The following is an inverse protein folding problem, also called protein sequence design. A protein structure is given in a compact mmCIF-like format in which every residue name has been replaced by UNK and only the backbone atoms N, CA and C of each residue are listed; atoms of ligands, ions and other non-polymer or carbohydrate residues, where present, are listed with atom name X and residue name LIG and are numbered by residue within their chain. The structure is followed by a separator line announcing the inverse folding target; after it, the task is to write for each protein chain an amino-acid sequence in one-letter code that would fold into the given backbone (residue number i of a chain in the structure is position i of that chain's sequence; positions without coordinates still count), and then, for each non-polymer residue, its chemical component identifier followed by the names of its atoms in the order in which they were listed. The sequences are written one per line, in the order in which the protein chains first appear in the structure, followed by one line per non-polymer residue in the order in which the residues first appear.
data_IF_068085074309
#
_entry.id   IF_068085074309
#
_cell.length_a   1.000
_cell.length_b   1.000
_cell.length_c   1.000
_cell.angle_alpha   90.00
_cell.angle_beta   90.00
_cell.angle_gamma   90.00
#
_symmetry.space_group_name_H-M   'P 1'
#
loop_
_entity.id
_entity.type
_entity.pdbx_description
1 polymer ?
#
# COMPACT_ATOMS: atom_id res chain seq x y z
N UNK A 1 4.97 -40.88 29.03
CA UNK A 1 6.26 -40.12 27.98
C UNK A 1 5.26 -40.23 26.99
N UNK A 2 4.99 -39.21 26.70
CA UNK A 2 4.07 -38.33 25.73
C UNK A 2 4.65 -38.71 24.25
N UNK A 3 4.52 -38.59 23.12
CA UNK A 3 5.13 -39.03 22.01
C UNK A 3 5.32 -38.00 21.55
N UNK A 4 7.04 -37.01 21.30
CA UNK A 4 6.95 -36.00 20.33
C UNK A 4 6.98 -36.16 19.36
N UNK A 5 5.57 -35.43 18.83
CA UNK A 5 4.80 -35.64 17.61
C UNK A 5 5.56 -34.30 16.96
N UNK A 6 6.33 -34.65 15.76
CA UNK A 6 6.90 -33.91 15.02
C UNK A 6 5.60 -32.78 14.33
N UNK A 7 5.38 -31.31 14.79
CA UNK A 7 4.53 -30.46 14.16
C UNK A 7 4.48 -30.75 12.67
N UNK A 8 2.91 -31.14 12.12
CA UNK A 8 2.84 -32.04 10.77
C UNK A 8 2.62 -30.55 10.03
N UNK A 9 3.25 -30.69 8.82
CA UNK A 9 3.29 -29.87 7.85
C UNK A 9 2.10 -30.00 7.04
N UNK A 10 1.10 -29.20 6.58
CA UNK A 10 0.08 -29.26 6.29
C UNK A 10 -0.50 -28.43 4.41
N UNK A 11 -0.30 -28.96 3.73
CA UNK A 11 -0.71 -28.07 2.17
C UNK A 11 -2.28 -27.51 2.61
N UNK A 12 -2.62 -26.29 1.85
CA UNK A 12 -4.12 -25.71 1.87
C UNK A 12 -4.68 -26.70 1.20
N UNK A 13 -4.22 -27.49 0.37
CA UNK A 13 -5.01 -28.93 -0.22
C UNK A 13 -5.27 -29.90 0.72
N UNK A 14 -4.21 -30.00 1.94
CA UNK A 14 -4.45 -30.96 3.13
C UNK A 14 -5.68 -30.45 3.98
N UNK A 15 -5.53 -28.91 4.16
CA UNK A 15 -6.51 -28.63 5.48
C UNK A 15 -8.25 -28.74 4.57
N UNK A 16 -7.73 -28.40 3.06
CA UNK A 16 -9.30 -28.28 2.06
C UNK A 16 -9.75 -29.81 2.23
N UNK A 17 -9.38 -30.85 2.66
CA UNK A 17 -9.81 -32.43 3.02
C UNK A 17 -10.79 -32.13 4.11
N UNK A 18 -10.49 -31.49 4.89
CA UNK A 18 -10.94 -31.21 6.41
C UNK A 18 -12.46 -30.58 6.53
N UNK A 19 -13.18 -30.49 6.13
CA UNK A 19 -14.46 -29.37 5.47
C UNK A 19 -15.79 -29.96 6.13
N UNK A 20 -16.08 -31.04 6.83
CA UNK A 20 -17.12 -31.33 7.27
C UNK A 20 -17.58 -31.51 8.78
N UNK A 21 -18.48 -31.27 9.25
CA UNK A 21 -18.57 -31.17 10.76
C UNK A 21 -18.09 -31.83 12.01
N UNK A 22 -17.94 -33.07 11.45
CA UNK A 22 -17.14 -33.86 12.37
C UNK A 22 -15.45 -33.93 11.88
N UNK A 23 -14.94 -32.93 11.06
CA UNK A 23 -13.49 -32.94 10.41
C UNK A 23 -13.35 -31.53 9.96
N UNK A 24 -12.66 -30.44 10.88
CA UNK A 24 -13.03 -29.42 10.53
C UNK A 24 -10.99 -29.14 10.70
N UNK A 25 -10.45 -28.74 9.72
CA UNK A 25 -9.22 -27.76 10.12
C UNK A 25 -9.53 -26.82 9.64
N UNK A 26 -8.57 -25.49 10.08
CA UNK A 26 -8.45 -24.27 9.25
C UNK A 26 -6.96 -23.78 9.57
N UNK A 27 -6.63 -22.74 8.54
CA UNK A 27 -4.99 -22.24 9.00
C UNK A 27 -5.91 -20.54 9.35
N UNK A 28 -4.82 -20.24 10.40
CA UNK A 28 -4.98 -18.85 10.82
C UNK A 28 -3.12 -18.41 11.16
N UNK A 29 -2.68 -17.69 10.48
CA UNK A 29 -1.58 -17.27 10.62
C UNK A 29 -1.07 -17.93 10.21
N UNK A 30 -0.61 -18.77 9.02
CA UNK A 30 0.23 -20.04 8.70
C UNK A 30 0.45 -21.03 9.86
N UNK A 31 -0.45 -21.31 11.12
CA UNK A 31 -0.51 -22.30 11.75
C UNK A 31 -2.29 -23.26 11.39
N UNK A 32 -1.85 -24.75 11.49
CA UNK A 32 -3.30 -25.51 10.77
C UNK A 32 -3.59 -25.84 12.49
N UNK A 33 -5.14 -25.87 12.96
CA UNK A 33 -5.61 -26.09 13.92
C UNK A 33 -7.07 -26.94 13.59
N UNK A 34 -7.05 -27.80 14.10
CA UNK A 34 -8.06 -29.04 14.34
C UNK A 34 -9.21 -28.25 14.65
N UNK A 35 -10.17 -27.71 14.63
CA UNK A 35 -11.63 -26.86 15.11
C UNK A 35 -12.65 -27.95 15.64
N UNK A 36 -12.39 -29.24 15.16
CA UNK A 36 -13.86 -29.92 15.19
C UNK A 36 -14.51 -30.68 16.32
N UNK A 37 -13.34 -30.41 17.96
CA UNK A 37 -13.87 -30.67 18.81
C UNK A 37 -14.55 -29.21 19.48
N UNK A 38 -13.62 -28.28 18.99
CA UNK A 38 -14.28 -26.96 19.60
C UNK A 38 -15.42 -26.11 18.47
N UNK A 39 -16.19 -26.98 17.81
CA UNK A 39 -17.27 -26.43 16.75
C UNK A 39 -18.62 -26.02 17.32
N UNK A 40 -19.21 -26.47 18.43
CA UNK A 40 -20.52 -26.49 19.19
C UNK A 40 -19.64 -25.93 20.46
N UNK A 41 -18.81 -25.46 20.66
CA UNK A 41 -18.09 -24.84 21.81
C UNK A 41 -17.64 -22.97 21.35
N UNK A 42 -18.02 -23.22 20.13
CA UNK A 42 -17.49 -21.26 19.96
C UNK A 42 -18.69 -20.57 20.38
N UNK A 43 -18.37 -19.58 20.98
CA UNK A 43 -18.87 -18.77 21.32
C UNK A 43 -19.94 -17.67 20.24
N UNK A 44 -19.26 -17.40 19.07
CA UNK A 44 -20.24 -17.24 17.86
C UNK A 44 -20.76 -17.94 17.36
N UNK A 45 -21.13 -19.15 18.06
CA UNK A 45 -21.96 -20.27 16.65
C UNK A 45 -20.84 -20.88 15.91
N UNK A 46 -21.37 -22.11 15.73
CA UNK A 46 -20.99 -23.29 15.20
C UNK A 46 -20.98 -22.95 13.63
N UNK A 47 -22.04 -22.14 13.07
CA UNK A 47 -22.38 -21.70 12.01
C UNK A 47 -21.06 -20.79 10.79
N UNK A 48 -19.99 -20.39 11.80
CA UNK A 48 -19.41 -19.30 11.45
C UNK A 48 -17.91 -19.91 11.28
N UNK A 49 -18.00 -21.02 12.20
CA UNK A 49 -16.71 -21.76 11.73
C UNK A 49 -16.98 -22.70 10.35
N UNK A 50 -18.20 -23.41 10.35
CA UNK A 50 -18.48 -23.92 9.36
C UNK A 50 -18.06 -22.96 7.60
N UNK A 51 -18.05 -22.15 7.90
CA UNK A 51 -18.45 -21.07 6.85
C UNK A 51 -16.46 -21.22 6.07
N UNK A 52 -15.66 -21.51 6.97
CA UNK A 52 -14.47 -21.33 7.12
C UNK A 52 -13.66 -22.52 6.76
N UNK A 53 -14.59 -24.10 7.28
CA UNK A 53 -14.26 -25.29 7.04
C UNK A 53 -13.15 -25.75 5.91
N UNK A 54 -12.40 -25.86 6.05
CA UNK A 54 -11.03 -26.45 5.47
C UNK A 54 -10.42 -25.45 4.75
N UNK A 55 -10.20 -24.22 4.75
CA UNK A 55 -9.68 -22.96 4.59
C UNK A 55 -8.74 -22.03 5.59
N UNK A 56 -8.10 -21.35 4.61
CA UNK A 56 -7.22 -20.10 5.39
C UNK A 56 -8.40 -19.11 6.32
N UNK A 57 -9.15 -19.15 6.92
CA UNK A 57 -9.73 -18.65 8.04
C UNK A 57 -8.84 -16.79 9.06
N UNK A 58 -7.67 -16.89 8.61
CA UNK A 58 -7.20 -15.83 9.21
C UNK A 58 -7.61 -14.29 9.13
N UNK A 59 -8.08 -14.36 8.25
CA UNK A 59 -9.07 -12.99 7.70
C UNK A 59 -10.44 -12.67 8.49
N UNK A 60 -11.16 -14.31 8.48
CA UNK A 60 -12.01 -14.06 9.41
C UNK A 60 -12.12 -14.00 11.04
N UNK A 61 -11.10 -15.06 10.87
CA UNK A 61 -10.58 -14.53 13.01
C UNK A 61 -10.15 -13.50 12.88
N UNK A 62 -9.50 -12.48 12.55
CA UNK A 62 -9.15 -11.00 12.37
C UNK A 62 -9.72 -10.44 12.63
N UNK A 63 -10.94 -10.49 11.95
CA UNK A 63 -12.01 -9.34 11.54
C UNK A 63 -13.37 -9.51 12.39
N UNK A 64 -13.39 -10.84 13.13
CA UNK A 64 -14.34 -11.38 14.27
C UNK A 64 -13.91 -10.34 15.54
N UNK A 65 -12.40 -10.07 15.53
CA UNK A 65 -12.36 -9.09 16.99
C UNK A 65 -12.55 -9.76 18.22
N UNK A 66 -11.78 -11.33 17.83
CA UNK A 66 -11.80 -11.83 19.20
C UNK A 66 -11.10 -11.42 20.37
N UNK A 67 -11.59 -11.74 21.67
CA UNK A 67 -10.85 -11.92 22.92
C UNK A 67 -9.47 -12.21 23.56
N UNK A 68 -8.64 -11.48 24.04
CA UNK A 68 -7.44 -12.52 24.87
C UNK A 68 -7.72 -13.69 24.91
N UNK A 69 -8.62 -14.06 25.57
CA UNK A 69 -9.22 -15.37 26.10
C UNK A 69 -9.21 -16.26 24.93
N UNK A 70 -9.87 -15.87 23.60
CA UNK A 70 -9.73 -16.58 22.74
C UNK A 70 -8.22 -16.82 22.11
N UNK A 71 -7.79 -16.18 21.94
CA UNK A 71 -6.01 -16.48 21.73
C UNK A 71 -5.23 -17.43 22.29
N UNK A 72 -6.10 -17.47 23.74
CA UNK A 72 -5.64 -18.40 24.35
C UNK A 72 -5.83 -20.10 23.99
N UNK A 73 -6.92 -20.52 23.21
CA UNK A 73 -7.03 -21.72 23.22
C UNK A 73 -6.94 -22.10 21.79
N UNK A 74 -6.12 -21.35 20.86
CA UNK A 74 -5.35 -21.49 19.43
C UNK A 74 -4.58 -22.72 19.82
N UNK A 75 -3.64 -22.93 20.69
CA UNK A 75 -2.27 -23.09 20.94
C UNK A 75 -2.73 -24.67 21.15
N UNK A 76 -3.89 -24.95 21.91
CA UNK A 76 -4.57 -26.37 22.05
C UNK A 76 -4.78 -26.92 21.07
N UNK A 77 -5.65 -26.05 20.06
CA UNK A 77 -6.37 -26.54 19.01
C UNK A 77 -5.15 -27.09 18.14
N UNK A 78 -3.69 -26.45 17.80
CA UNK A 78 -3.06 -26.44 16.74
C UNK A 78 -2.46 -28.23 16.96
N UNK A 79 -3.00 -28.63 15.56
CA UNK A 79 -1.66 -29.68 15.13
C UNK A 79 -0.84 -29.74 14.09
N UNK A 80 -0.63 -28.77 13.38
CA UNK A 80 0.12 -27.90 12.85
C UNK A 80 0.50 -26.74 12.19
N UNK A 81 1.49 -26.55 11.13
CA UNK A 81 2.00 -25.42 10.43
C UNK A 81 1.46 -25.58 8.66
N UNK A 82 0.92 -24.38 8.58
CA UNK A 82 0.92 -24.46 6.95
C UNK A 82 1.98 -24.85 6.21
N UNK A 83 2.61 -25.54 5.29
CA UNK A 83 3.88 -25.71 4.16
C UNK A 83 2.84 -24.34 3.14
N UNK A 84 4.17 -23.36 3.48
CA UNK A 84 4.08 -22.60 2.28
C UNK A 84 4.60 -23.26 0.98
N UNK A 85 3.95 -23.48 -0.16
CA UNK A 85 4.22 -24.03 -1.32
C UNK A 85 5.83 -23.55 -1.52
N UNK A 86 6.70 -24.31 -1.98
CA UNK A 86 8.05 -23.47 -2.70
C UNK A 86 7.98 -23.06 -3.99
N UNK A 87 6.26 -22.85 -4.65
CA UNK A 87 5.80 -22.38 -5.47
C UNK A 87 5.04 -20.85 -5.09
N UNK A 88 4.97 -20.61 -3.92
CA UNK A 88 5.19 -19.44 -2.80
C UNK A 88 6.34 -19.36 -2.48
N UNK A 89 7.31 -19.83 -2.75
CA UNK A 89 8.54 -19.00 -2.91
C UNK A 89 8.20 -17.44 -3.59
N UNK A 90 7.87 -16.64 -2.87
CA UNK A 90 8.35 -15.34 -2.81
C UNK A 90 9.46 -15.27 -3.96
N UNK A 91 9.08 -15.29 -5.33
CA UNK A 91 9.67 -14.99 -6.35
C UNK A 91 10.69 -13.66 -6.13
N UNK A 92 12.34 -14.07 -5.88
CA UNK A 92 13.10 -12.84 -5.84
C UNK A 92 12.50 -11.85 -6.29
N UNK A 93 11.71 -10.62 -5.62
CA UNK A 93 11.29 -9.64 -6.65
C UNK A 93 11.68 -8.97 -7.54
N UNK A 94 10.61 -9.58 -8.49
CA UNK A 94 11.25 -9.92 -10.32
C UNK A 94 11.85 -8.42 -10.33
N UNK A 95 13.23 -8.22 -10.53
CA UNK A 95 13.88 -7.15 -10.61
C UNK A 95 13.36 -5.87 -11.08
N UNK A 96 12.47 -4.87 -10.49
CA UNK A 96 11.68 -3.96 -10.58
C UNK A 96 12.71 -3.32 -12.04
N UNK A 97 11.60 -3.46 -13.86
CA UNK A 97 12.92 -2.55 -14.68
C UNK A 97 13.64 -1.72 -13.97
N UNK A 98 15.09 -1.87 -14.17
CA UNK A 98 16.18 -1.03 -14.23
C UNK A 98 15.48 0.60 -14.11
N UNK A 99 14.93 1.37 -12.92
CA UNK A 99 15.05 2.24 -12.98
C UNK A 99 16.12 3.05 -13.35
N UNK A 100 16.50 3.08 -14.21
CA UNK A 100 18.34 3.72 -14.61
C UNK A 100 17.63 5.31 -14.72
N UNK A 101 18.11 6.19 -14.18
CA UNK A 101 17.85 7.61 -13.77
C UNK A 101 18.29 8.28 -15.66
N UNK A 102 18.13 7.75 -16.53
CA UNK A 102 18.09 8.22 -18.10
C UNK A 102 17.52 9.75 -18.03
N UNK A 103 18.61 10.82 -18.20
CA UNK A 103 18.04 12.01 -18.14
C UNK A 103 17.77 12.36 -19.60
N UNK A 104 16.58 11.88 -19.78
CA UNK A 104 16.21 12.10 -21.17
C UNK A 104 15.01 13.48 -20.91
N UNK A 105 15.24 14.36 -22.29
CA UNK A 105 14.40 16.06 -22.22
C UNK A 105 12.77 15.24 -22.79
N UNK A 106 12.31 15.64 -21.32
CA UNK A 106 10.68 15.38 -21.68
C UNK A 106 10.05 16.50 -23.08
N UNK A 107 10.35 15.67 -24.14
CA UNK A 107 9.46 16.36 -24.94
C UNK A 107 8.53 15.49 -26.06
N UNK A 108 7.86 14.53 -25.51
CA UNK A 108 6.88 13.28 -25.46
C UNK A 108 5.38 14.30 -26.05
N UNK A 109 4.52 14.12 -26.55
CA UNK A 109 3.10 14.45 -26.86
C UNK A 109 2.49 14.12 -25.32
N UNK A 110 1.94 15.30 -24.15
CA UNK A 110 0.88 15.00 -23.24
C UNK A 110 0.08 14.12 -23.79
N UNK A 111 -0.58 13.47 -22.81
CA UNK A 111 -1.76 12.57 -23.05
C UNK A 111 -3.01 12.78 -21.98
N UNK A 112 -3.05 12.95 -20.69
CA UNK A 112 -3.78 13.26 -20.06
C UNK A 112 -4.73 14.61 -19.95
N UNK A 113 -5.65 14.07 -20.25
CA UNK A 113 -6.72 15.25 -20.07
C UNK A 113 -7.43 15.59 -18.88
N UNK A 114 -7.84 17.03 -18.27
CA UNK A 114 -8.17 17.22 -17.09
C UNK A 114 -9.23 16.22 -16.66
N UNK A 115 -10.76 17.31 -17.21
CA UNK A 115 -12.08 17.00 -17.51
C UNK A 115 -12.50 15.80 -18.32
N UNK A 116 -11.81 15.07 -18.95
CA UNK A 116 -12.17 14.32 -19.57
C UNK A 116 -11.71 12.54 -19.63
N UNK A 117 -12.42 11.78 -19.69
CA UNK A 117 -12.00 10.50 -19.52
C UNK A 117 -11.83 9.64 -20.56
N UNK A 118 -10.38 9.30 -20.58
CA UNK A 118 -9.60 8.43 -21.85
C UNK A 118 -9.62 6.87 -20.95
N UNK A 119 -9.48 6.20 -22.40
CA UNK A 119 -8.96 4.85 -22.23
C UNK A 119 -7.72 4.22 -22.13
N UNK A 120 -7.47 3.43 -21.34
CA UNK A 120 -5.87 2.56 -21.24
C UNK A 120 -5.69 1.48 -21.17
N UNK A 121 -5.29 0.51 -21.67
CA UNK A 121 -5.23 -0.71 -22.10
C UNK A 121 -4.18 -1.00 -21.33
N UNK A 122 -4.64 -2.05 -20.14
CA UNK A 122 -3.64 -3.11 -19.55
C UNK A 122 -2.80 -3.95 -20.43
N UNK A 123 -1.49 -3.35 -20.60
CA UNK A 123 -0.36 -4.31 -21.10
C UNK A 123 0.44 -5.20 -20.31
N UNK A 124 0.31 -4.81 -18.85
CA UNK A 124 1.25 -6.14 -18.16
C UNK A 124 0.65 -5.78 -16.70
N UNK A 125 0.71 -6.76 -15.91
CA UNK A 125 0.40 -6.66 -14.65
C UNK A 125 1.61 -7.88 -13.67
N UNK A 126 2.26 -7.49 -12.73
CA UNK A 126 3.18 -7.46 -11.97
C UNK A 126 2.76 -7.77 -10.79
N UNK A 127 2.94 -8.93 -10.17
CA UNK A 127 2.55 -9.46 -8.64
C UNK A 127 3.25 -9.58 -7.77
N UNK A 128 3.14 -8.06 -6.86
CA UNK A 128 3.96 -7.98 -6.17
C UNK A 128 4.44 -8.74 -4.62
N UNK A 129 2.59 -8.85 -4.10
CA UNK A 129 2.33 -9.59 -3.11
C UNK A 129 1.19 -10.18 -3.06
N UNK A 130 0.38 -10.84 -2.21
CA UNK A 130 -0.61 -11.77 -2.69
C UNK A 130 -1.93 -10.78 -2.46
N UNK A 131 -2.12 -8.99 -2.19
CA UNK A 131 -3.01 -8.12 -2.85
C UNK A 131 -1.92 -6.93 -3.55
N UNK A 132 -0.97 -6.67 -3.34
CA UNK A 132 -0.60 -5.80 -4.02
C UNK A 132 -0.04 -6.43 -5.62
N UNK A 133 -0.35 -5.25 -6.69
CA UNK A 133 0.35 -5.42 -8.01
C UNK A 133 0.55 -4.42 -8.26
N UNK A 134 1.80 -3.99 -9.91
CA UNK A 134 1.46 -3.38 -10.40
C UNK A 134 1.46 -3.45 -11.78
N UNK A 135 0.12 -2.30 -12.08
CA UNK A 135 -0.29 -2.41 -13.63
C UNK A 135 0.05 -1.47 -14.39
N UNK A 136 0.26 -1.48 -15.47
CA UNK A 136 1.24 -0.84 -16.36
C UNK A 136 0.30 -0.73 -17.93
N UNK A 137 -0.13 0.62 -18.18
CA UNK A 137 -0.77 0.72 -18.98
C UNK A 137 -0.10 1.78 -20.16
N UNK A 138 -0.72 1.41 -21.72
CA UNK A 138 0.08 1.59 -22.84
C UNK A 138 -0.30 2.99 -23.06
N UNK A 139 0.63 3.88 -23.28
CA UNK A 139 0.08 5.20 -23.74
C UNK A 139 0.00 5.26 -25.46
N UNK A 140 -1.19 6.21 -26.19
CA UNK A 140 -1.41 6.44 -27.50
C UNK A 140 -0.28 5.72 -28.44
N UNK A 141 0.97 6.42 -27.85
CA UNK A 141 1.84 6.03 -29.09
C UNK A 141 3.33 5.58 -27.67
N UNK A 142 4.65 5.13 -28.72
CA UNK A 142 6.02 4.98 -27.48
C UNK A 142 6.17 5.98 -27.42
N UNK A 143 6.24 6.94 -28.05
CA UNK A 143 6.90 8.21 -27.52
C UNK A 143 6.00 9.15 -27.06
N UNK A 144 4.53 9.15 -26.59
CA UNK A 144 3.92 9.64 -25.75
C UNK A 144 4.53 10.01 -24.61
N UNK A 145 3.96 11.02 -24.15
CA UNK A 145 4.08 10.31 -21.96
C UNK A 145 3.07 11.05 -21.72
N UNK A 146 2.92 10.66 -20.02
CA UNK A 146 1.58 10.77 -19.21
C UNK A 146 1.64 12.29 -19.53
N UNK A 147 2.29 12.99 -18.78
CA UNK A 147 1.87 14.76 -19.00
C UNK A 147 1.17 14.87 -17.49
N UNK A 148 1.40 14.01 -16.05
CA UNK A 148 0.97 14.69 -15.09
C UNK A 148 2.27 15.26 -13.78
N UNK A 149 2.10 16.69 -13.84
CA UNK A 149 2.60 17.17 -13.08
C UNK A 149 3.09 16.74 -11.67
N UNK A 150 4.69 16.69 -11.37
CA UNK A 150 5.25 16.73 -9.80
C UNK A 150 4.42 16.42 -8.84
N UNK A 151 3.72 15.80 -7.89
CA UNK A 151 2.37 16.49 -6.61
C UNK A 151 1.35 16.04 -7.16
N UNK A 152 1.02 15.99 -8.44
CA UNK A 152 -0.51 15.69 -9.13
C UNK A 152 -0.94 13.98 -9.09
N UNK A 153 -2.08 14.00 -9.27
CA UNK A 153 -2.63 12.35 -9.35
C UNK A 153 -3.80 12.00 -10.29
N UNK A 154 -4.21 11.13 -10.44
CA UNK A 154 -5.46 10.75 -11.51
C UNK A 154 -6.65 10.49 -10.48
N UNK A 155 -7.37 10.32 -11.59
CA UNK A 155 -8.73 10.19 -10.97
C UNK A 155 -9.39 8.57 -12.04
N UNK A 156 -9.53 7.57 -11.44
CA UNK A 156 -9.58 6.04 -12.39
C UNK A 156 -11.19 6.23 -11.76
N UNK A 157 -11.77 5.99 -12.81
CA UNK A 157 -13.55 5.95 -13.00
C UNK A 157 -14.26 4.53 -13.56
N UNK A 158 -15.09 3.96 -12.64
CA UNK A 158 -15.91 2.46 -12.97
C UNK A 158 -17.07 2.77 -12.52
N UNK A 159 -18.04 2.06 -13.58
CA UNK A 159 -19.33 1.91 -13.10
C UNK A 159 -19.27 0.52 -12.62
N UNK A 160 -19.93 0.95 -11.02
CA UNK A 160 -19.61 -0.22 -9.95
C UNK A 160 -21.06 -0.66 -10.11
N UNK A 161 -21.49 -2.39 -10.32
CA UNK A 161 -22.93 -3.00 -9.75
C UNK A 161 -23.15 -2.81 -8.11
N UNK A 162 -24.39 -2.40 -7.99
CA UNK A 162 -24.97 -1.97 -6.36
C UNK A 162 -25.51 -3.32 -6.18
N UNK A 163 -26.00 -3.38 -4.76
CA UNK A 163 -26.89 -3.97 -4.17
C UNK A 163 -28.18 -4.33 -4.75
N UNK A 164 -28.64 -2.87 -4.86
CA UNK A 164 -30.02 -3.15 -5.78
C UNK A 164 -30.52 -3.44 -7.25
N UNK A 165 -29.20 -3.55 -7.75
CA UNK A 165 -29.37 -3.99 -9.42
C UNK A 165 -28.87 -2.99 -9.96
N UNK A 166 -28.80 -1.62 -9.45
CA UNK A 166 -28.06 -0.63 -10.15
C UNK A 166 -26.31 -0.46 -10.36
N UNK A 167 -26.01 0.61 -11.21
CA UNK A 167 -24.74 0.80 -11.26
C UNK A 167 -23.96 2.25 -10.95
N UNK A 168 -23.56 2.20 -10.29
CA UNK A 168 -22.94 3.62 -9.83
C UNK A 168 -21.66 4.03 -10.22
N UNK A 169 -21.10 5.04 -10.81
CA UNK A 169 -20.31 5.77 -11.30
C UNK A 169 -19.39 6.04 -9.90
N UNK A 170 -18.41 4.93 -9.49
CA UNK A 170 -17.41 5.50 -8.44
C UNK A 170 -16.02 5.86 -9.07
N UNK A 171 -15.55 7.20 -8.58
CA UNK A 171 -14.42 7.56 -8.71
C UNK A 171 -13.48 7.42 -7.70
N UNK A 172 -12.19 6.90 -7.73
CA UNK A 172 -10.60 7.35 -6.88
C UNK A 172 -9.62 7.78 -7.25
N UNK A 173 -9.06 8.11 -6.56
CA UNK A 173 -7.55 8.82 -6.96
C UNK A 173 -6.42 7.94 -6.62
N UNK A 174 -5.56 8.09 -7.68
CA UNK A 174 -4.34 7.30 -7.57
C UNK A 174 -3.44 8.11 -8.25
N UNK A 175 -1.54 7.67 -7.50
CA UNK A 175 -0.70 8.54 -8.30
C UNK A 175 0.18 7.23 -8.38
N UNK A 176 0.56 7.62 -10.20
CA UNK A 176 1.38 6.73 -11.12
C UNK A 176 2.89 6.58 -10.20
N UNK A 177 3.58 5.64 -9.71
CA UNK A 177 4.87 5.25 -9.65
C UNK A 177 5.82 5.05 -10.71
N UNK A 178 5.02 5.28 -12.30
CA UNK A 178 6.21 5.98 -13.63
C UNK A 178 5.95 7.60 -13.69
N UNK A 179 7.27 8.04 -14.46
CA UNK A 179 7.22 9.34 -14.70
C UNK A 179 7.32 9.34 -15.98
N UNK A 180 6.99 11.21 -16.41
CA UNK A 180 7.49 11.25 -18.16
C UNK A 180 9.14 11.20 -18.46
N UNK A 181 9.58 10.70 -17.87
CA UNK A 181 11.01 10.49 -17.96
C UNK A 181 10.90 8.92 -18.80
N UNK A 182 10.21 7.73 -19.08
CA UNK A 182 9.84 6.67 -19.27
C UNK A 182 8.30 6.58 -20.06
N UNK A 183 8.17 7.04 -21.40
CA UNK A 183 7.65 7.36 -22.46
C UNK A 183 6.65 6.00 -23.09
N UNK A 184 5.69 6.20 -22.97
CA UNK A 184 4.75 4.94 -23.77
C UNK A 184 4.03 4.35 -22.95
N UNK A 185 4.21 4.59 -21.55
CA UNK A 185 3.15 3.61 -20.65
C UNK A 185 3.39 4.65 -19.47
N UNK A 186 2.22 4.16 -18.38
CA UNK A 186 2.42 4.58 -16.62
C UNK A 186 2.27 3.13 -16.04
N UNK A 187 2.72 3.73 -14.89
CA UNK A 187 2.45 2.50 -13.74
C UNK A 187 1.73 2.94 -12.68
N UNK A 188 0.87 1.74 -11.70
CA UNK A 188 -0.18 1.80 -11.36
C UNK A 188 0.36 1.03 -9.80
N UNK A 189 0.74 1.41 -8.83
CA UNK A 189 0.73 0.23 -7.66
C UNK A 189 -0.61 0.04 -7.08
N UNK A 190 -1.42 -0.82 -6.94
CA UNK A 190 -2.64 -0.90 -6.24
C UNK A 190 -2.71 -2.58 -5.38
N UNK A 191 -2.85 -1.48 -4.29
CA UNK A 191 -3.56 -2.42 -3.41
C UNK A 191 -4.98 -3.27 -3.44
N UNK A 192 -5.24 -4.13 -3.66
CA UNK A 192 -6.37 -4.85 -3.85
C UNK A 192 -7.01 -5.06 -1.93
N UNK A 193 -8.47 -4.30 -2.13
CA UNK A 193 -9.16 -4.32 -0.87
C UNK A 193 -10.06 -5.49 -0.62
N UNK A 194 -10.19 -6.51 -0.04
CA UNK A 194 -11.84 -7.02 -0.61
C UNK A 194 -13.07 -6.83 -0.79
N UNK A 195 -13.25 -5.38 0.30
CA UNK A 195 -14.74 -4.50 -0.13
C UNK A 195 -14.34 -3.12 -0.97
N UNK A 196 -12.96 -3.28 -1.57
CA UNK A 196 -12.66 -2.00 -1.91
C UNK A 196 -13.40 -2.15 -3.62
N UNK A 197 -14.19 -1.05 -4.27
CA UNK A 197 -14.66 -0.71 -5.10
C UNK A 197 -13.70 -0.58 -6.37
N UNK A 198 -12.75 0.05 -6.71
CA UNK A 198 -11.78 0.64 -7.64
C UNK A 198 -11.00 -0.31 -7.42
N UNK A 199 -10.35 -1.07 -7.02
CA UNK A 199 -8.93 -1.96 -6.37
C UNK A 199 -9.49 -3.07 -7.02
N UNK A 200 -10.93 -3.64 -6.81
CA UNK A 200 -11.29 -5.00 -7.08
C UNK A 200 -11.06 -4.57 -8.55
N UNK A 201 -12.39 -3.73 -9.06
CA UNK A 201 -12.08 -3.79 -10.26
C UNK A 201 -10.80 -3.37 -10.92
N UNK A 202 -9.82 -2.72 -10.79
CA UNK A 202 -8.49 -3.12 -11.64
C UNK A 202 -8.31 -4.45 -11.11
N UNK A 203 -7.81 -4.99 -10.04
CA UNK A 203 -7.45 -6.26 -9.97
C UNK A 203 -8.11 -7.50 -10.86
N UNK A 204 -9.12 -7.55 -11.47
CA UNK A 204 -10.48 -8.06 -12.18
C UNK A 204 -9.67 -8.21 -13.77
N UNK A 205 -8.93 -6.89 -13.78
CA UNK A 205 -8.46 -7.24 -15.48
C UNK A 205 -7.86 -7.89 -15.63
N UNK A 206 -7.52 -8.61 -17.40
CA UNK A 206 -7.19 -9.10 -17.95
C UNK A 206 -5.89 -7.92 -19.08
N UNK A 207 -5.28 -8.77 -19.47
CA UNK A 207 -4.32 -7.95 -20.13
C UNK A 207 -5.15 -7.87 -21.30
N UNK A 208 -4.88 -6.57 -22.32
CA UNK A 208 -5.82 -6.34 -23.07
C UNK A 208 -7.02 -5.30 -22.60
N UNK A 209 -7.58 -5.19 -21.35
CA UNK A 209 -8.63 -4.43 -20.35
C UNK A 209 -8.51 -3.13 -20.94
N UNK A 210 -9.42 -2.18 -20.47
CA UNK A 210 -9.08 -0.96 -20.74
C UNK A 210 -9.58 -0.20 -19.09
N UNK A 211 -8.72 0.97 -18.29
CA UNK A 211 -9.37 1.55 -17.52
C UNK A 211 -9.24 3.00 -17.89
N UNK A 212 -10.56 3.76 -17.11
CA UNK A 212 -10.67 4.84 -17.51
C UNK A 212 -10.51 5.82 -16.30
N UNK A 213 -9.27 6.83 -17.19
CA UNK A 213 -8.66 7.94 -16.60
C UNK A 213 -9.02 9.21 -16.69
N UNK A 214 -9.20 10.41 -16.25
CA UNK A 214 -8.78 11.43 -16.07
C UNK A 214 -7.51 11.83 -15.21
N UNK A 215 -7.22 13.64 -15.90
CA UNK A 215 -6.01 14.10 -14.74
C UNK A 215 -5.21 14.86 -15.95
N UNK A 216 -5.00 15.87 -14.79
CA UNK A 216 -3.98 15.97 -13.70
C UNK A 216 -5.30 16.48 -12.84
N UNK A 217 -5.25 15.91 -11.61
CA UNK A 217 -6.19 16.28 -10.46
C UNK A 217 -5.06 16.43 -9.85
N UNK A 218 -5.29 17.61 -8.38
CA UNK A 218 -4.61 18.00 -7.22
C UNK A 218 -4.15 19.29 -7.46
N UNK A 219 -4.08 20.28 -6.43
CA UNK A 219 -3.43 21.07 -6.29
C UNK A 219 -1.43 21.16 -5.78
N UNK A 220 -0.84 20.69 -5.57
CA UNK A 220 0.85 20.24 -5.28
C UNK A 220 1.09 20.71 -7.15
N UNK A 221 1.99 20.98 -6.83
CA UNK A 221 2.99 20.58 -7.83
C UNK A 221 4.52 21.16 -7.54
N UNK A 222 5.05 20.11 -7.51
CA UNK A 222 6.64 20.23 -7.30
C UNK A 222 7.46 21.17 -7.92
N UNK A 223 8.41 21.90 -7.69
CA UNK A 223 9.55 22.41 -8.67
C UNK A 223 10.76 22.44 -7.68
N UNK A 224 11.88 22.15 -7.74
CA UNK A 224 13.02 22.29 -7.52
C UNK A 224 13.07 23.15 -6.35
N UNK A 225 13.80 23.05 -5.19
CA UNK A 225 14.17 23.65 -4.14
C UNK A 225 13.09 24.65 -3.78
N UNK A 226 11.61 24.25 -3.97
CA UNK A 226 10.47 25.06 -3.41
C UNK A 226 10.48 25.22 -2.09
N UNK A 227 11.06 24.42 -1.58
CA UNK A 227 11.55 24.38 -0.34
C UNK A 227 13.08 23.47 0.04
N UNK A 228 13.22 24.24 1.23
CA UNK A 228 14.91 23.80 1.93
C UNK A 228 14.57 22.10 1.66
N UNK A 229 13.60 21.78 2.96
CA UNK A 229 13.14 20.51 3.38
C UNK A 229 11.42 20.05 3.68
N UNK A 230 11.45 18.39 2.78
CA UNK A 230 10.27 17.76 3.52
C UNK A 230 10.05 17.33 4.51
N UNK A 231 9.02 17.40 5.47
CA UNK A 231 8.99 16.25 6.22
C UNK A 231 7.73 15.40 5.50
N UNK A 232 7.83 14.10 5.71
CA UNK A 232 6.38 12.95 4.96
C UNK A 232 6.08 11.81 5.58
N UNK A 233 4.76 12.25 5.68
CA UNK A 233 4.04 11.13 6.75
C UNK A 233 3.24 9.81 5.48
N UNK A 234 3.96 9.19 5.41
CA UNK A 234 2.83 7.96 4.83
C UNK A 234 2.22 6.62 4.94
N UNK A 235 0.82 6.39 5.27
CA UNK A 235 0.89 5.31 5.45
C UNK A 235 -0.03 4.28 4.21
N UNK A 236 0.59 3.13 4.37
CA UNK A 236 0.02 2.23 3.37
C UNK A 236 0.22 2.82 1.66
N UNK A 237 -0.43 2.83 1.24
CA UNK A 237 -0.66 3.26 -0.15
C UNK A 237 -0.12 4.97 -0.46
N UNK A 238 -0.28 5.41 0.41
CA UNK A 238 0.14 6.73 0.69
C UNK A 238 1.67 7.38 0.46
N UNK A 239 2.09 6.18 -0.10
CA UNK A 239 3.58 6.24 -0.23
C UNK A 239 4.13 6.83 -1.75
N UNK A 240 3.03 6.48 -2.62
CA UNK A 240 2.84 6.92 -3.95
C UNK A 240 3.08 8.24 -4.04
N UNK A 241 2.57 9.18 -4.02
CA UNK A 241 2.67 10.94 -3.56
C UNK A 241 3.92 11.08 -3.19
N UNK A 242 4.45 10.54 -2.28
CA UNK A 242 6.05 11.14 -1.52
C UNK A 242 6.96 10.38 -2.60
N UNK A 243 6.77 9.10 -2.87
CA UNK A 243 7.56 8.48 -4.08
C UNK A 243 7.81 9.59 -4.80
N UNK A 244 6.92 9.79 -6.03
CA UNK A 244 6.67 10.55 -6.85
C UNK A 244 7.46 12.16 -6.84
N UNK A 245 7.49 12.73 -5.49
CA UNK A 245 8.22 13.91 -5.25
C UNK A 245 9.57 13.52 -5.10
N UNK A 246 9.96 12.41 -4.18
CA UNK A 246 11.62 12.16 -3.82
C UNK A 246 12.36 11.50 -5.32
N UNK A 247 11.54 10.95 -5.95
CA UNK A 247 12.32 10.61 -7.61
C UNK A 247 12.55 11.94 -8.29
N UNK A 248 11.42 12.51 -8.41
CA UNK A 248 12.06 14.08 -8.61
C UNK A 248 13.16 14.79 -8.35
N UNK A 249 13.41 14.94 -7.00
CA UNK A 249 14.16 15.45 -6.17
C UNK A 249 15.57 14.61 -6.51
N UNK A 250 15.47 13.18 -6.68
CA UNK A 250 16.79 12.90 -6.68
C UNK A 250 17.47 12.80 -8.37
N UNK A 251 15.88 12.98 -9.41
CA UNK A 251 16.77 12.94 -10.75
C UNK A 251 17.09 14.61 -11.07
N UNK A 252 16.72 15.62 -10.26
CA UNK A 252 16.66 16.90 -10.22
C UNK A 252 18.50 17.30 -9.49
N UNK A 253 18.84 16.13 -8.80
CA UNK A 253 20.32 16.33 -8.11
C UNK A 253 21.37 16.96 -9.24
N UNK A 254 21.42 16.33 -10.51
CA UNK A 254 22.33 16.80 -11.45
C UNK A 254 22.02 17.82 -11.81
N UNK A 255 20.92 18.60 -11.51
CA UNK A 255 20.26 20.11 -12.35
C UNK A 255 20.27 21.15 -10.79
N UNK A 256 20.88 20.37 -9.67
CA UNK A 256 20.86 21.52 -8.10
C UNK A 256 20.01 21.62 -7.83
N UNK A 257 18.95 20.73 -7.33
CA UNK A 257 18.25 20.52 -6.68
C UNK A 257 18.21 19.76 -5.23
N UNK A 258 18.64 20.73 -4.10
CA UNK A 258 19.29 20.14 -2.97
C UNK A 258 18.16 19.70 -2.09
N UNK A 259 16.79 20.23 -2.82
CA UNK A 259 15.97 19.69 -1.66
C UNK A 259 16.23 18.29 -0.27
N UNK A 260 16.02 18.29 0.64
CA UNK A 260 16.23 17.18 1.88
C UNK A 260 14.61 16.70 1.86
N UNK A 261 14.90 15.47 2.57
CA UNK A 261 13.67 14.48 2.84
C UNK A 261 13.68 13.81 3.96
N UNK A 262 12.63 13.72 4.93
CA UNK A 262 12.58 13.35 5.82
C UNK A 262 10.90 12.32 5.78
N UNK A 263 11.36 11.18 5.83
CA UNK A 263 10.07 10.45 5.54
C UNK A 263 9.65 9.33 7.01
N UNK A 264 8.61 9.39 7.50
CA UNK A 264 7.91 8.55 8.24
C UNK A 264 7.06 7.63 7.42
N UNK A 265 7.68 6.58 7.29
CA UNK A 265 6.06 5.39 6.46
C UNK A 265 5.68 4.08 7.62
N UNK A 266 4.63 4.07 7.92
CA UNK A 266 3.69 3.63 8.86
C UNK A 266 3.26 2.76 7.91
N UNK A 267 3.35 1.20 8.47
CA UNK A 267 2.45 -0.21 7.82
C UNK A 267 1.91 -0.77 9.02
N UNK A 268 0.94 -1.96 9.04
CA UNK A 268 0.20 -2.54 10.16
C UNK A 268 1.78 -4.09 10.25
N UNK A 269 2.35 -4.90 8.95
CA UNK A 269 3.19 -5.48 9.49
C UNK A 269 4.35 -4.97 8.50
N UNK A 270 5.57 -6.16 8.31
CA UNK A 270 6.75 -5.83 7.81
C UNK A 270 6.54 -6.28 6.35
N UNK A 271 6.12 -7.15 5.84
CA UNK A 271 5.29 -7.07 4.63
C UNK A 271 4.58 -6.60 3.69
N UNK A 272 3.66 -5.62 4.44
CA UNK A 272 3.01 -4.31 4.25
C UNK A 272 3.98 -3.19 3.67
N UNK A 273 5.53 -3.30 3.51
CA UNK A 273 5.96 -2.30 3.30
C UNK A 273 6.30 -2.34 1.50
N UNK A 274 5.36 -1.62 1.16
CA UNK A 274 5.42 -1.42 -0.37
C UNK A 274 6.81 -0.82 -0.82
N UNK A 275 7.22 -1.26 -2.15
CA UNK A 275 8.44 -0.63 -2.37
C UNK A 275 9.32 -0.64 -1.65
N UNK A 276 10.08 -1.55 -0.62
CA UNK A 276 11.31 -1.53 0.06
C UNK A 276 12.21 -1.39 -0.46
N UNK A 277 12.75 -1.82 -1.84
CA UNK A 277 14.13 -2.11 -2.03
C UNK A 277 14.46 -0.45 -3.21
N UNK A 278 13.40 0.18 -3.58
CA UNK A 278 13.34 1.60 -4.06
C UNK A 278 13.55 2.36 -2.57
N UNK A 279 12.99 2.05 -1.58
CA UNK A 279 12.95 2.45 -0.68
C UNK A 279 14.47 2.84 0.02
N UNK A 280 15.47 1.88 0.21
CA UNK A 280 16.60 1.20 0.41
C UNK A 280 17.60 2.26 -0.62
N UNK A 281 17.38 2.18 -1.87
CA UNK A 281 17.75 2.95 -2.76
C UNK A 281 18.19 4.67 -2.42
N UNK A 282 16.68 4.79 -2.94
CA UNK A 282 16.43 6.51 -2.04
C UNK A 282 17.23 6.60 -0.66
N UNK A 283 17.45 5.91 0.05
CA UNK A 283 18.17 6.04 1.16
C UNK A 283 19.72 6.30 1.15
N UNK A 284 19.93 5.22 0.10
CA UNK A 284 21.57 6.35 0.00
C UNK A 284 21.64 7.65 -0.63
N UNK A 285 20.95 8.44 -0.75
CA UNK A 285 21.09 10.29 -1.48
C UNK A 285 21.41 10.62 0.18
N UNK A 286 22.18 11.10 0.44
CA UNK A 286 22.12 11.84 1.84
C UNK A 286 21.84 12.79 2.38
N UNK A 287 21.08 13.95 1.31
CA UNK A 287 19.51 14.83 1.73
C UNK A 287 18.48 13.86 1.82
N UNK A 288 17.80 12.04 1.98
CA UNK A 288 16.93 11.95 1.99
C UNK A 288 17.02 10.69 3.13
N UNK A 289 16.38 10.61 4.49
CA UNK A 289 16.07 9.78 5.16
C UNK A 289 14.61 9.20 5.58
N UNK A 290 15.08 8.10 5.76
CA UNK A 290 13.79 7.22 6.03
C UNK A 290 13.23 6.03 7.39
N UNK A 291 12.44 6.44 7.72
CA UNK A 291 12.16 6.02 9.10
C UNK A 291 11.07 5.33 9.24
N UNK A 292 11.08 3.61 9.19
CA UNK A 292 9.98 3.11 9.26
C UNK A 292 8.85 2.63 10.39
N UNK A 293 7.75 2.58 10.40
CA UNK A 293 7.29 2.50 11.82
C UNK A 293 6.16 0.84 11.63
N UNK A 294 6.16 0.13 12.21
CA UNK A 294 5.43 -0.92 12.23
C UNK A 294 4.07 -1.27 13.51
N UNK A 295 3.47 -1.89 13.04
CA UNK A 295 1.77 -2.08 13.92
C UNK A 295 2.45 -3.02 15.24
N UNK A 296 3.01 -4.52 14.01
CA UNK A 296 2.97 -5.70 14.25
C UNK A 296 4.54 -5.96 14.30
N UNK A 297 5.70 -5.33 14.50
CA UNK A 297 6.95 -5.47 13.71
C UNK A 297 7.39 -7.09 14.09
N UNK A 298 8.80 -7.86 13.63
CA UNK A 298 8.97 -8.76 13.84
C UNK A 298 10.00 -8.81 14.75
N UNK A 299 10.58 -9.73 15.88
CA UNK A 299 11.48 -10.03 16.66
C UNK A 299 12.96 -9.57 15.89
N UNK A 300 13.24 -8.56 16.45
CA UNK A 300 14.25 -7.48 16.26
C UNK A 300 14.28 -6.07 15.28
N UNK A 301 12.91 -6.27 14.95
CA UNK A 301 12.61 -4.56 14.62
C UNK A 301 13.31 -3.36 15.44
N UNK A 302 14.05 -2.15 14.96
CA UNK A 302 14.59 -1.12 15.28
C UNK A 302 14.36 -0.04 15.01
N UNK A 303 13.10 0.02 14.22
CA UNK A 303 12.22 1.44 13.67
C UNK A 303 11.20 1.52 14.76
N UNK A 304 10.13 2.71 14.70
CA UNK A 304 9.04 2.68 15.29
C UNK A 304 8.06 1.24 15.50
N UNK A 305 7.57 1.81 16.58
CA UNK A 305 6.64 0.62 16.79
C UNK A 305 5.13 1.33 17.27
N UNK A 306 3.67 0.57 16.62
CA UNK A 306 2.63 1.00 16.81
C UNK A 306 2.40 2.46 16.73
N UNK A 307 1.61 3.25 16.41
CA UNK A 307 1.23 4.47 15.77
C UNK A 307 2.14 5.65 15.48
N UNK A 308 2.36 5.86 14.60
CA UNK A 308 2.83 7.33 14.48
C UNK A 308 2.90 8.66 15.90
N UNK A 309 3.68 8.75 16.34
CA UNK A 309 3.29 9.67 17.55
C UNK A 309 3.98 10.99 17.19
N UNK A 310 3.78 11.73 18.58
CA UNK A 310 4.17 13.20 18.37
C UNK A 310 5.70 12.94 18.49
N UNK A 311 6.04 11.97 19.34
CA UNK A 311 7.81 12.03 19.49
C UNK A 311 8.58 11.39 18.55
N UNK A 312 7.65 10.82 17.79
CA UNK A 312 8.68 10.16 16.56
C UNK A 312 8.42 11.22 15.16
N UNK A 313 7.43 12.32 15.77
CA UNK A 313 7.42 13.06 14.31
C UNK A 313 8.73 14.62 14.96
N UNK A 314 8.38 14.88 15.85
CA UNK A 314 9.62 15.62 16.77
C UNK A 314 11.10 15.37 16.87
N UNK A 315 11.30 13.78 16.21
CA UNK A 315 12.45 13.57 16.69
C UNK A 315 13.18 13.27 15.23
N UNK A 316 12.29 12.88 14.23
CA UNK A 316 12.24 12.50 12.88
C UNK A 316 12.28 13.65 11.69
N UNK A 317 11.27 14.03 12.36
CA UNK A 317 11.28 15.01 11.59
C UNK A 317 11.25 16.68 11.37
N UNK A 318 11.61 17.30 10.23
CA UNK A 318 12.16 18.66 9.95
C UNK A 318 10.94 19.75 11.11
N UNK A 319 11.18 20.78 11.97
CA UNK A 319 10.73 21.57 12.90
C UNK A 319 9.77 22.73 12.28
N UNK A 320 9.05 23.34 12.44
CA UNK A 320 7.98 24.45 11.44
C UNK A 320 9.52 25.35 11.20
N UNK A 321 9.55 25.76 9.90
CA UNK A 321 10.48 26.75 9.24
C UNK A 321 9.69 27.62 7.99
N UNK A 322 10.23 28.78 7.35
CA UNK A 322 9.26 29.06 6.26
C UNK A 322 9.95 28.28 5.37
N UNK A 323 11.00 27.71 4.97
CA UNK A 323 11.18 27.22 4.20
C UNK A 323 11.32 25.14 4.44
N UNK A 324 10.17 24.60 4.95
CA UNK A 324 9.98 23.60 5.76
C UNK A 324 8.60 23.27 5.07
N UNK A 325 7.97 22.52 4.78
CA UNK A 325 6.73 21.77 4.64
C UNK A 325 6.75 20.64 5.00
N UNK A 326 5.35 20.01 5.38
CA UNK A 326 5.07 18.83 6.09
C UNK A 326 4.06 18.31 4.80
N UNK A 327 4.05 16.74 4.25
CA UNK A 327 3.38 16.17 3.16
C UNK A 327 2.94 15.21 3.85
N UNK A 328 1.52 14.83 3.79
CA UNK A 328 0.91 13.64 4.28
C UNK A 328 -0.25 12.70 3.54
N UNK A 329 -0.05 11.53 3.99
CA UNK A 329 -0.89 10.98 2.29
C UNK A 329 -1.05 9.82 3.15
N UNK A 330 -2.41 8.83 3.71
CA UNK A 330 -2.47 7.44 4.19
C UNK A 330 -4.01 7.47 4.45
N UNK A 331 -4.68 6.68 5.43
CA UNK A 331 -5.94 6.58 5.87
C UNK A 331 -6.57 7.87 6.11
N UNK A 332 -7.63 8.43 6.34
CA UNK A 332 -8.22 9.23 6.96
C UNK A 332 -7.70 9.56 8.20
N UNK A 333 -8.05 8.15 9.61
CA UNK A 333 -7.47 8.60 10.53
C UNK A 333 -6.18 9.12 10.87
N UNK A 334 -5.49 8.14 10.32
CA UNK A 334 -3.70 8.70 10.35
C UNK A 334 -3.52 10.27 9.64
N UNK A 335 -4.17 10.67 8.66
CA UNK A 335 -3.97 12.04 8.33
C UNK A 335 -4.71 12.78 9.39
N UNK A 336 -6.06 12.63 9.67
CA UNK A 336 -6.62 13.71 10.80
C UNK A 336 -6.00 13.61 12.25
N UNK A 337 -4.70 12.54 12.79
CA UNK A 337 -4.13 12.34 13.82
C UNK A 337 -2.92 13.37 13.51
N UNK A 338 -2.24 12.79 12.46
CA UNK A 338 -1.15 14.10 12.10
C UNK A 338 -1.61 15.49 11.71
N UNK A 339 -2.50 15.84 11.36
CA UNK A 339 -2.63 17.30 11.04
C UNK A 339 -3.06 18.08 12.64
N UNK A 340 -3.47 16.94 13.50
CA UNK A 340 -3.57 17.72 14.80
C UNK A 340 -2.15 17.46 15.58
N UNK A 341 -1.39 16.49 15.26
CA UNK A 341 -0.03 16.80 16.27
C UNK A 341 1.19 17.33 15.44
N UNK A 342 1.10 17.66 14.23
CA UNK A 342 1.68 18.93 13.34
C UNK A 342 1.17 20.01 13.96
N UNK A 343 0.04 20.29 14.05
CA UNK A 343 -0.36 21.49 14.69
C UNK A 343 0.08 21.99 16.71
N UNK A 344 0.11 20.53 17.24
CA UNK A 344 0.89 20.73 19.05
C UNK A 344 2.19 21.42 18.56
N UNK A 345 3.04 20.26 17.90
CA UNK A 345 4.42 20.77 17.40
C UNK A 345 4.61 22.11 16.83
N UNK A 346 3.65 22.86 16.41
CA UNK A 346 3.74 24.62 16.01
C UNK A 346 3.74 24.55 14.37
N UNK A 347 3.41 23.98 13.97
CA UNK A 347 3.43 23.81 11.85
C UNK A 347 1.57 24.89 12.41
N UNK A 348 1.36 25.71 11.01
CA UNK A 348 0.13 25.79 10.96
C UNK A 348 -0.81 25.05 10.42
N UNK A 349 -2.41 25.43 11.40
CA UNK A 349 -3.16 24.38 11.21
C UNK A 349 -3.38 24.06 9.92
N UNK A 350 -3.66 22.85 9.44
CA UNK A 350 -4.07 22.09 8.34
C UNK A 350 -5.64 22.57 7.80
N UNK A 351 -5.56 23.00 6.51
CA UNK A 351 -6.79 23.05 5.87
C UNK A 351 -7.49 21.87 5.95
N UNK A 352 -9.27 21.63 5.87
CA UNK A 352 -9.79 20.67 5.14
C UNK A 352 -9.74 20.18 3.63
N UNK A 353 -9.38 20.98 2.73
CA UNK A 353 -8.46 20.94 1.63
C UNK A 353 -7.60 21.89 1.44
N UNK A 354 -6.53 21.08 1.54
CA UNK A 354 -4.49 21.92 1.39
C UNK A 354 -4.92 22.35 0.38
N UNK A 355 -3.78 23.49 0.29
CA UNK A 355 -3.20 24.66 -0.89
C UNK A 355 -1.84 24.12 -0.98
N UNK A 356 -1.25 24.60 -2.00
CA UNK A 356 0.27 24.82 -2.10
C UNK A 356 1.12 25.76 -1.59
N UNK A 357 0.37 26.26 -0.82
CA UNK A 357 0.68 27.24 -0.03
C UNK A 357 1.37 27.12 1.52
N UNK A 358 0.50 25.84 2.27
CA UNK A 358 -0.05 25.74 3.22
C UNK A 358 1.27 25.26 3.71
N UNK A 359 1.79 24.95 5.34
CA UNK A 359 2.73 24.46 5.70
C UNK A 359 2.65 23.17 5.97
N UNK A 360 1.76 22.64 5.80
CA UNK A 360 0.70 21.15 6.63
C UNK A 360 0.23 20.78 4.92
N UNK A 361 0.22 19.95 4.05
CA UNK A 361 -0.13 19.42 3.18
C UNK A 361 -0.70 17.67 3.16
N UNK A 362 -2.06 17.43 3.36
CA UNK A 362 -2.67 16.45 3.00
C UNK A 362 -3.22 16.27 1.86
N UNK A 363 -2.39 14.87 0.87
CA UNK A 363 -2.59 14.93 -0.96
C UNK A 363 -4.33 14.17 -0.84
#
# INVERSE_FOLDING_TARGET
MSPFILPQEFSLADVKLHNTEDDIYIAIHGKVYDITSFLQEHPGGAEFLLEVAGEDATEAYDNTGHSDEAHEILPELKVGTLKLDPASKMDPVQQLPDFIVQHTKETGIKVLKPDVFQEFELEKKIVVSHNVAIYRFKLPSPDSIFGLPIGQHISIGAMIPQTDGTTKEIVRSYTPISGDHQPGYFDLLIKAYPQGNISQHVASLNLGDKIRIRGPKGAFIYTPNMVRRFGMIAGGTGITPMLQIIRAIMRGRGDGDKTEVDLIFANVNVEDILLKQDLDEISQDAGIRVHFVLNNPPENWTGGVGFVTEEMINAWLPKPEKDVKILLCGPPPMVSGMKKITESLGFEKARPVSKLEDEVFAF
#
